data_IF_616409236435
#
_entry.id   IF_616409236435
#
_cell.length_a   1.000
_cell.length_b   1.000
_cell.length_c   1.000
_cell.angle_alpha   90.00
_cell.angle_beta   90.00
_cell.angle_gamma   90.00
#
_symmetry.space_group_name_H-M   'P 1'
#
loop_
_entity.id
_entity.type
_entity.pdbx_description
1 polymer ?
#
# COMPACT_ATOMS: atom_id res chain seq x y z
N UNK A 1 9.25 11.51 2.17
CA UNK A 1 9.05 10.75 2.95
C UNK A 1 7.09 10.39 3.25
N UNK A 2 7.20 8.92 3.30
CA UNK A 2 5.83 8.58 3.25
C UNK A 2 5.50 7.87 4.62
N UNK A 3 4.60 7.51 4.68
CA UNK A 3 3.81 6.97 6.21
C UNK A 3 4.35 5.70 6.44
N UNK A 4 5.04 5.14 5.66
CA UNK A 4 5.94 3.56 5.73
C UNK A 4 7.05 4.27 6.49
N UNK A 5 7.73 5.36 5.94
CA UNK A 5 9.36 5.65 7.14
C UNK A 5 8.76 6.05 8.35
N UNK A 6 7.66 6.40 8.51
CA UNK A 6 7.30 6.89 10.01
C UNK A 6 7.11 5.44 10.97
N UNK A 7 6.27 4.97 10.03
CA UNK A 7 5.90 3.33 10.68
C UNK A 7 7.16 2.38 11.08
N UNK A 8 7.92 2.64 10.26
CA UNK A 8 9.35 1.68 10.44
C UNK A 8 9.95 2.57 11.78
N UNK A 9 9.97 3.36 11.39
CA UNK A 9 11.28 4.20 12.87
C UNK A 9 10.37 4.36 14.15
N UNK A 10 9.00 4.23 14.02
CA UNK A 10 8.68 3.26 15.25
C UNK A 10 7.68 1.96 16.03
N UNK A 11 8.29 1.23 14.99
CA UNK A 11 8.76 -0.42 15.10
C UNK A 11 9.56 -0.50 15.74
N UNK A 12 9.76 -0.96 17.04
CA UNK A 12 11.56 -1.79 17.86
C UNK A 12 12.12 -2.58 17.13
N UNK A 13 11.37 -2.81 16.18
CA UNK A 13 11.89 -4.44 15.34
C UNK A 13 13.22 -2.98 14.22
N UNK A 14 12.86 -1.72 14.28
CA UNK A 14 13.86 -0.98 13.82
C UNK A 14 15.76 -1.16 14.02
N UNK A 15 15.82 -0.79 15.29
CA UNK A 15 16.86 -1.41 15.71
C UNK A 15 17.52 -2.54 15.96
N UNK A 16 17.13 -3.34 14.96
CA UNK A 16 17.57 -4.86 14.84
C UNK A 16 18.14 -4.87 13.14
N UNK A 17 17.74 -3.76 12.54
CA UNK A 17 17.96 -3.58 11.30
C UNK A 17 19.26 -3.14 11.00
N UNK A 18 20.04 -3.96 9.77
CA UNK A 18 21.39 -3.01 9.84
C UNK A 18 21.48 -1.83 9.05
N UNK A 19 20.81 -1.33 7.95
CA UNK A 19 20.69 -0.34 7.91
C UNK A 19 18.89 -0.10 7.26
N UNK A 20 18.75 1.16 7.24
CA UNK A 20 17.46 1.87 7.30
C UNK A 20 17.54 2.78 5.73
N UNK A 21 17.62 1.97 4.69
CA UNK A 21 17.70 2.88 3.30
C UNK A 21 16.22 3.95 2.85
N UNK A 22 16.37 5.19 3.10
CA UNK A 22 15.30 5.66 2.01
C UNK A 22 15.46 6.47 1.10
N UNK A 23 14.26 5.61 0.36
CA UNK A 23 13.99 6.03 -1.31
C UNK A 23 13.02 7.06 -1.37
N UNK A 24 12.97 8.04 -2.53
CA UNK A 24 12.49 8.88 -3.23
C UNK A 24 11.14 8.67 -4.06
N UNK A 25 11.33 7.06 -4.33
CA UNK A 25 10.34 6.71 -5.01
C UNK A 25 9.81 5.20 -5.05
N UNK A 26 8.76 4.17 -4.55
CA UNK A 26 8.75 2.68 -5.05
C UNK A 26 9.61 2.33 -5.65
N UNK A 27 9.39 2.85 -7.24
CA UNK A 27 10.50 1.89 -8.04
C UNK A 27 11.52 1.47 -8.19
N UNK A 28 12.08 2.52 -7.34
CA UNK A 28 13.36 2.50 -7.32
C UNK A 28 13.85 1.78 -5.82
N UNK A 29 13.22 1.51 -5.00
CA UNK A 29 13.35 0.73 -4.12
C UNK A 29 13.32 -0.64 -4.28
N UNK A 30 12.08 -0.70 -4.85
CA UNK A 30 11.87 -2.13 -5.38
C UNK A 30 12.98 -2.74 -6.65
N UNK A 31 13.29 -2.18 -7.29
CA UNK A 31 14.42 -2.16 -8.15
C UNK A 31 15.96 -2.85 -7.54
N UNK A 32 16.12 -1.92 -6.49
CA UNK A 32 17.21 -2.22 -5.33
C UNK A 32 17.09 -3.48 -4.49
N UNK A 33 15.90 -3.89 -4.41
CA UNK A 33 15.50 -5.47 -3.85
C UNK A 33 16.02 -6.30 -4.63
N UNK A 34 14.85 -6.03 -6.02
CA UNK A 34 15.48 -6.79 -7.34
C UNK A 34 16.74 -7.17 -7.08
N UNK A 35 17.25 -6.49 -7.22
CA UNK A 35 19.10 -6.60 -7.77
C UNK A 35 20.22 -7.45 -6.07
N UNK A 36 19.55 -7.14 -5.22
CA UNK A 36 20.42 -7.92 -3.95
C UNK A 36 20.27 -6.57 -3.29
N UNK A 37 20.37 -5.80 -3.66
CA UNK A 37 21.30 -4.72 -2.53
C UNK A 37 20.17 -4.15 -1.49
N UNK A 38 19.04 -5.12 -1.36
CA UNK A 38 17.92 -5.22 -0.22
C UNK A 38 17.36 -6.25 0.27
N UNK A 39 17.36 -6.65 1.48
CA UNK A 39 16.46 -7.82 1.76
C UNK A 39 15.13 -7.38 1.79
N UNK A 40 14.64 -6.29 2.26
CA UNK A 40 13.07 -6.24 2.34
C UNK A 40 12.97 -5.00 1.69
N UNK A 41 11.66 -4.42 1.72
CA UNK A 41 11.11 -3.09 0.97
C UNK A 41 9.58 -3.17 2.18
N UNK A 42 9.89 -1.76 2.60
CA UNK A 42 8.47 -1.75 3.34
C UNK A 42 8.21 -0.60 2.38
N UNK A 43 6.58 -0.59 2.10
CA UNK A 43 5.75 0.30 1.58
C UNK A 43 4.28 0.18 1.92
N UNK A 44 3.36 1.25 1.11
CA UNK A 44 2.14 1.14 1.83
C UNK A 44 1.52 -0.63 0.90
N UNK A 45 0.74 -0.75 1.42
CA UNK A 45 -0.06 -2.48 0.93
C UNK A 45 -0.11 -2.57 -0.35
N UNK A 46 -1.16 -1.05 -1.09
CA UNK A 46 -1.45 -0.81 -1.74
C UNK A 46 -1.03 -0.94 -3.01
N UNK A 47 -0.06 0.17 -2.70
CA UNK A 47 1.18 0.52 -4.00
C UNK A 47 1.59 -0.89 -3.98
N UNK A 48 2.41 -1.24 -3.28
CA UNK A 48 3.28 -2.59 -3.12
C UNK A 48 2.38 -3.37 -3.89
N UNK A 49 1.05 -3.77 -3.57
CA UNK A 49 0.18 -5.12 -4.59
C UNK A 49 0.35 -4.28 -5.95
N UNK A 50 0.06 -3.26 -6.26
CA UNK A 50 -0.04 -2.79 -7.45
C UNK A 50 1.19 -3.12 -8.26
N UNK A 51 2.52 -2.82 -8.10
CA UNK A 51 3.65 -2.77 -8.50
C UNK A 51 3.89 -4.71 -8.85
N UNK A 52 3.80 -5.11 -7.44
CA UNK A 52 4.23 -6.48 -7.36
C UNK A 52 3.43 -7.52 -8.33
N UNK A 53 2.17 -7.52 -8.59
CA UNK A 53 1.35 -8.07 -9.34
C UNK A 53 1.22 -8.26 -10.74
N UNK A 54 1.78 -6.65 -11.04
CA UNK A 54 2.82 -7.15 -12.32
C UNK A 54 4.08 -7.75 -12.71
N UNK A 55 4.23 -8.21 -12.08
CA UNK A 55 6.31 -9.06 -11.94
C UNK A 55 5.69 -10.59 -11.17
N UNK A 56 4.91 -11.20 -11.60
CA UNK A 56 4.63 -12.65 -11.02
C UNK A 56 5.81 -13.36 -10.59
N UNK A 57 5.99 -13.93 -9.39
CA UNK A 57 6.75 -14.90 -8.63
C UNK A 57 8.04 -14.01 -8.54
N UNK A 58 8.30 -12.82 -8.59
CA UNK A 58 9.47 -12.11 -8.16
C UNK A 58 9.20 -11.24 -7.05
N UNK A 59 8.53 -11.45 -6.52
CA UNK A 59 8.54 -10.57 -4.83
C UNK A 59 7.29 -11.54 -4.08
N UNK A 60 7.63 -11.46 -2.75
CA UNK A 60 6.48 -11.45 -2.15
C UNK A 60 6.05 -10.85 -1.01
N UNK A 61 4.83 -10.97 -0.69
CA UNK A 61 4.47 -9.91 0.34
C UNK A 61 4.21 -10.80 1.78
N UNK A 62 4.78 -10.45 2.51
CA UNK A 62 4.98 -10.79 4.00
C UNK A 62 3.48 -10.74 4.71
N UNK A 63 2.92 -11.72 5.69
CA UNK A 63 1.95 -11.71 6.51
C UNK A 63 2.41 -10.41 7.31
N UNK A 64 3.50 -10.57 7.90
CA UNK A 64 3.90 -9.19 9.31
C UNK A 64 3.76 -8.21 8.59
N UNK A 65 3.20 -7.24 9.46
CA UNK A 65 3.20 -5.79 8.70
C UNK A 65 3.49 -5.03 9.78
N UNK A 66 3.56 -2.94 9.43
CA UNK A 66 3.99 -2.24 10.55
C UNK A 66 2.67 -1.41 10.71
N UNK A 67 1.70 -1.89 10.74
CA UNK A 67 0.22 -1.27 10.99
C UNK A 67 -0.36 -1.29 9.52
N UNK A 68 -1.24 -0.62 10.26
CA UNK A 68 -2.72 -0.69 9.37
C UNK A 68 -3.01 1.38 9.26
N UNK A 69 -3.43 1.64 8.33
CA UNK A 69 -3.65 2.89 7.41
C UNK A 69 -4.97 2.88 7.14
N UNK A 70 -5.76 4.15 7.04
CA UNK A 70 -6.86 4.46 6.36
C UNK A 70 -6.78 5.30 4.97
N UNK A 71 -7.36 5.22 4.04
CA UNK A 71 -7.86 6.08 2.89
C UNK A 71 -8.63 7.13 3.11
N UNK A 72 -8.83 7.72 2.91
CA UNK A 72 -9.46 8.84 2.63
C UNK A 72 -9.51 9.68 1.40
N UNK A 73 -10.96 10.57 0.94
CA UNK A 73 -10.99 11.02 0.03
C UNK A 73 -11.16 12.41 0.79
N UNK A 74 -9.87 13.34 0.17
CA UNK A 74 -10.33 14.78 0.80
C UNK A 74 -11.34 15.94 -0.34
N UNK A 75 -12.36 16.43 0.63
CA UNK A 75 -13.25 17.36 -0.05
C UNK A 75 -12.82 18.73 0.54
N UNK A 76 -13.36 19.77 -0.22
CA UNK A 76 -13.27 21.02 0.32
C UNK A 76 -14.51 20.94 1.34
N UNK A 77 -14.03 21.97 2.13
CA UNK A 77 -15.06 22.26 3.88
C UNK A 77 -16.38 22.26 3.40
N UNK A 78 -16.80 23.01 2.42
CA UNK A 78 -18.21 23.45 1.99
C UNK A 78 -18.77 22.14 1.15
N UNK A 79 -18.22 21.40 0.77
CA UNK A 79 -18.80 20.72 -0.28
C UNK A 79 -19.86 19.08 0.39
N UNK A 80 -20.29 19.64 1.31
CA UNK A 80 -21.12 18.41 2.34
C UNK A 80 -22.06 17.88 1.57
N UNK A 81 -22.80 18.46 0.43
CA UNK A 81 -23.54 17.64 -0.50
C UNK A 81 -23.09 16.03 -1.10
N UNK A 82 -21.89 17.02 -1.73
CA UNK A 82 -20.67 15.92 -2.45
C UNK A 82 -20.39 14.78 -1.22
N UNK A 83 -20.24 15.41 -0.09
CA UNK A 83 -19.50 14.10 1.18
C UNK A 83 -20.65 13.61 0.87
N UNK A 84 -21.61 13.61 1.61
CA UNK A 84 -22.49 12.78 1.87
C UNK A 84 -23.03 11.63 0.44
N UNK A 85 -23.49 12.45 -0.56
CA UNK A 85 -23.45 11.35 -1.82
C UNK A 85 -21.74 10.34 -2.09
N UNK A 86 -20.92 11.04 -2.06
CA UNK A 86 -19.77 10.01 -1.70
C UNK A 86 -19.56 9.09 -0.80
N UNK A 87 -19.93 9.36 0.51
CA UNK A 87 -20.05 8.45 1.62
C UNK A 87 -21.02 6.99 1.07
N UNK A 88 -22.18 7.60 0.37
CA UNK A 88 -23.42 6.40 0.18
C UNK A 88 -22.76 5.82 -0.49
N UNK A 89 -22.27 6.55 -2.18
CA UNK A 89 -22.03 5.84 -3.08
C UNK A 89 -20.95 4.69 -2.40
N UNK A 90 -20.03 5.27 -1.36
CA UNK A 90 -18.66 4.15 -1.06
C UNK A 90 -19.22 2.63 -0.26
N UNK A 91 -20.25 3.05 0.76
CA UNK A 91 -21.11 2.14 1.62
C UNK A 91 -22.12 1.66 0.38
N UNK A 92 -22.73 1.90 -0.61
CA UNK A 92 -23.28 0.58 -1.23
C UNK A 92 -22.33 -0.14 -2.10
N UNK A 93 -20.89 0.26 -2.94
CA UNK A 93 -20.08 -0.04 -3.41
C UNK A 93 -19.48 -1.45 -2.37
N UNK A 94 -19.19 -0.86 -1.65
CA UNK A 94 -18.95 -2.32 -0.44
C UNK A 94 -19.65 -3.37 0.04
N UNK A 95 -21.10 -2.61 -0.24
CA UNK A 95 -22.55 -3.42 -0.04
C UNK A 95 -22.43 -4.66 -1.09
N UNK A 96 -22.44 -4.02 -2.20
CA UNK A 96 -23.04 -5.23 -3.55
C UNK A 96 -22.03 -5.47 -3.88
N UNK A 97 -20.28 -5.76 -3.47
CA UNK A 97 -19.31 -6.36 -4.23
C UNK A 97 -18.22 -5.28 -4.93
N UNK A 98 -19.17 -4.28 -5.39
CA UNK A 98 -18.07 -3.47 -6.75
C UNK A 98 -16.79 -3.43 -6.01
N UNK A 99 -16.74 -2.09 -4.73
CA UNK A 99 -15.23 -2.10 -4.55
C UNK A 99 -14.46 -3.53 -4.42
N UNK A 100 -14.61 -4.91 -3.87
CA UNK A 100 -14.29 -5.63 -4.08
C UNK A 100 -13.80 -6.37 -5.17
N UNK A 101 -14.25 -6.06 -6.62
CA UNK A 101 -14.16 -6.48 -7.64
C UNK A 101 -13.01 -5.25 -8.42
N UNK A 102 -13.39 -4.37 -8.12
CA UNK A 102 -12.12 -3.48 -8.49
C UNK A 102 -11.03 -3.29 -7.70
N UNK A 103 -10.99 -3.80 -6.78
CA UNK A 103 -9.78 -4.39 -5.71
C UNK A 103 -9.44 -5.40 -6.12
N UNK A 104 -9.70 -6.42 -6.77
CA UNK A 104 -9.43 -7.57 -7.51
C UNK A 104 -8.98 -7.08 -8.87
N UNK A 105 -9.32 -6.65 -9.50
CA UNK A 105 -8.98 -6.20 -10.65
C UNK A 105 -7.11 -5.55 -10.58
N UNK A 106 -7.19 -4.78 -10.09
CA UNK A 106 -5.96 -4.01 -9.89
C UNK A 106 -4.53 -4.57 -8.77
N UNK A 107 -5.36 -5.35 -7.91
CA UNK A 107 -4.02 -5.70 -6.58
C UNK A 107 -4.16 -6.81 -7.20
N UNK A 108 -4.95 -7.62 -7.30
CA UNK A 108 -4.86 -9.49 -7.36
C UNK A 108 -3.00 -10.02 -7.94
N UNK A 109 -2.68 -10.71 -7.14
CA UNK A 109 -1.80 -11.54 -6.93
C UNK A 109 -1.52 -12.16 -8.44
N UNK A 110 -0.92 -12.52 -9.66
CA UNK A 110 -1.60 -13.31 -10.62
C UNK A 110 -1.74 -14.99 -9.90
N UNK A 111 -2.63 -15.73 -9.91
CA UNK A 111 -2.68 -16.93 -9.62
C UNK A 111 -1.57 -17.77 -10.39
N UNK A 112 -1.08 -18.43 -9.24
CA UNK A 112 0.13 -19.31 -9.76
C UNK A 112 -0.30 -20.20 -9.94
#
# INVERSE_FOLDING_TARGET
GSSAVEAVAKDPVSRQMKEIKKFGDNVAALMDLTTGRLDAVVVDEVVGRYYTSRKAGQYRILSDNFGSEEYGVGLRKDDKALLAKLDAALDAMKADGTAQKIAAKWFQAPQQ
#
